data_IF_079389786605
#
_entry.id   IF_079389786605
#
_cell.length_a   1.000
_cell.length_b   1.000
_cell.length_c   1.000
_cell.angle_alpha   90.00
_cell.angle_beta   90.00
_cell.angle_gamma   90.00
#
_symmetry.space_group_name_H-M   'P 1'
#
loop_
_entity.id
_entity.type
_entity.pdbx_description
1 polymer ?
#
# COMPACT_ATOMS: atom_id res chain seq x y z
N UNK A 1 -33.59 -31.30 45.44
CA UNK A 1 -33.54 -31.60 43.77
C UNK A 1 -33.25 -30.36 43.49
N UNK A 2 -31.90 -29.96 42.88
CA UNK A 2 -31.53 -28.72 42.54
C UNK A 2 -32.37 -28.62 41.03
N UNK A 3 -32.50 -27.24 41.34
CA UNK A 3 -32.66 -26.43 39.79
C UNK A 3 -33.50 -24.96 40.47
N UNK A 4 -32.97 -23.43 40.23
CA UNK A 4 -32.71 -23.02 38.60
C UNK A 4 -31.51 -21.80 38.44
N UNK A 5 -30.14 -22.09 38.11
CA UNK A 5 -29.32 -21.06 37.84
C UNK A 5 -29.92 -19.92 36.99
N UNK A 6 -29.64 -18.75 37.13
CA UNK A 6 -29.75 -17.52 36.38
C UNK A 6 -28.82 -17.83 34.63
N UNK A 7 -29.61 -17.06 33.94
CA UNK A 7 -28.65 -16.66 32.76
C UNK A 7 -29.16 -15.64 32.48
N UNK A 8 -28.90 -14.35 32.78
CA UNK A 8 -28.75 -13.15 32.36
C UNK A 8 -28.19 -13.11 31.14
N UNK A 9 -29.06 -13.06 29.76
CA UNK A 9 -28.44 -12.71 28.51
C UNK A 9 -27.72 -11.82 28.00
N UNK A 10 -26.31 -11.38 28.47
CA UNK A 10 -25.67 -10.42 27.89
C UNK A 10 -26.04 -10.14 26.51
N UNK A 11 -26.45 -9.40 25.66
CA UNK A 11 -26.14 -8.48 24.70
C UNK A 11 -25.07 -8.25 24.38
N UNK A 12 -24.09 -9.00 23.31
CA UNK A 12 -22.69 -8.52 22.91
C UNK A 12 -23.07 -7.45 21.80
N UNK A 13 -22.50 -6.44 22.42
CA UNK A 13 -22.23 -5.27 21.37
C UNK A 13 -21.07 -6.10 20.60
N UNK A 14 -21.63 -6.14 19.08
CA UNK A 14 -20.32 -6.17 17.84
C UNK A 14 -19.65 -5.14 18.08
N UNK A 15 -18.56 -5.04 18.53
CA UNK A 15 -17.68 -4.30 18.50
C UNK A 15 -17.10 -3.93 16.71
N UNK A 16 -17.84 -3.04 15.98
CA UNK A 16 -17.69 -2.80 14.80
C UNK A 16 -15.88 -3.28 14.32
N UNK A 17 -15.41 -4.29 13.76
CA UNK A 17 -14.21 -4.90 13.10
C UNK A 17 -13.66 -3.53 11.90
N UNK A 18 -11.97 -2.86 12.83
CA UNK A 18 -11.75 -2.08 12.15
C UNK A 18 -11.71 -2.35 10.73
N UNK A 19 -12.08 -1.92 9.87
CA UNK A 19 -11.53 -2.26 7.82
C UNK A 19 -10.21 -2.66 7.85
N UNK A 20 -9.63 -3.82 7.47
CA UNK A 20 -8.43 -3.59 6.92
C UNK A 20 -8.48 -3.97 5.65
N UNK A 21 -7.99 -3.43 4.27
CA UNK A 21 -7.99 -3.44 2.85
C UNK A 21 -7.75 -4.67 2.91
N UNK A 22 -8.26 -5.49 1.60
CA UNK A 22 -7.83 -6.81 1.30
C UNK A 22 -6.48 -6.64 -0.10
N UNK A 23 -6.67 -5.15 -0.42
CA UNK A 23 -5.73 -4.35 -1.48
C UNK A 23 -5.35 -2.94 -1.84
N UNK A 24 -4.07 -2.46 -1.95
CA UNK A 24 -3.94 -0.99 -2.27
C UNK A 24 -4.04 -1.10 -3.76
N UNK A 25 -4.20 0.15 -4.82
CA UNK A 25 -3.81 0.83 -5.52
C UNK A 25 -2.71 1.31 -5.11
N UNK A 26 -1.63 1.11 -6.14
CA UNK A 26 -0.13 1.68 -5.92
C UNK A 26 0.20 2.58 -6.60
N UNK A 27 0.16 3.46 -6.15
CA UNK A 27 0.57 5.13 -7.43
C UNK A 27 1.93 5.31 -7.55
N UNK A 28 2.98 5.49 -8.05
CA UNK A 28 4.45 6.00 -7.53
C UNK A 28 4.37 6.97 -8.52
N UNK A 29 5.21 8.32 -8.15
CA UNK A 29 5.37 9.52 -8.39
C UNK A 29 7.04 9.49 -8.06
N UNK A 30 7.93 10.43 -8.70
CA UNK A 30 8.83 10.75 -8.57
C UNK A 30 9.00 12.30 -8.36
N UNK A 31 9.08 12.59 -6.80
CA UNK A 31 9.18 13.96 -6.02
C UNK A 31 10.50 14.75 -6.26
N UNK A 32 10.90 15.53 -7.04
CA UNK A 32 12.22 15.91 -6.93
C UNK A 32 12.26 17.57 -6.12
N UNK A 33 13.37 17.89 -5.62
CA UNK A 33 13.19 19.48 -4.55
C UNK A 33 14.99 19.20 -3.99
N UNK A 34 14.78 20.47 -3.09
CA UNK A 34 16.18 20.72 -2.58
C UNK A 34 15.58 20.26 -1.01
N UNK A 35 16.56 19.73 -0.18
CA UNK A 35 15.52 19.72 1.46
C UNK A 35 15.96 20.63 2.07
N UNK A 36 15.41 21.18 2.87
CA UNK A 36 15.11 22.40 3.45
C UNK A 36 14.64 22.12 4.99
N UNK A 37 14.41 20.93 5.36
CA UNK A 37 14.40 20.40 6.34
C UNK A 37 14.47 19.16 6.83
N UNK A 38 15.20 18.29 7.89
CA UNK A 38 14.97 17.24 8.04
C UNK A 38 14.61 16.86 9.57
N UNK A 39 13.31 16.07 9.93
CA UNK A 39 13.04 15.24 11.13
C UNK A 39 13.01 14.26 10.86
N UNK A 40 14.59 13.70 11.37
CA UNK A 40 14.87 12.09 11.63
C UNK A 40 13.79 11.34 12.81
N UNK A 41 13.38 11.97 14.00
CA UNK A 41 12.73 11.93 14.80
C UNK A 41 10.87 11.18 14.27
N UNK A 42 10.44 12.36 13.31
CA UNK A 42 9.28 11.38 12.58
C UNK A 42 9.09 10.81 10.77
N UNK A 43 10.84 11.01 10.70
CA UNK A 43 10.79 10.33 9.40
C UNK A 43 10.52 11.13 8.30
N UNK A 44 10.36 12.37 8.76
CA UNK A 44 9.89 13.47 7.84
C UNK A 44 11.11 14.49 7.10
N UNK A 45 10.53 14.95 5.54
CA UNK A 45 11.31 15.88 4.99
C UNK A 45 10.41 17.11 4.37
N UNK A 46 11.02 18.22 4.87
CA UNK A 46 10.08 19.48 3.75
C UNK A 46 11.25 19.81 2.90
N UNK A 47 10.61 19.39 1.19
CA UNK A 47 11.36 20.06 0.16
C UNK A 47 10.89 20.99 -0.57
N UNK A 48 11.95 21.98 -0.73
CA UNK A 48 11.76 23.15 -1.67
C UNK A 48 11.26 22.34 -3.28
N UNK A 49 10.58 22.64 -3.94
CA UNK A 49 10.64 21.95 -5.19
C UNK A 49 10.62 23.45 -6.22
N UNK A 50 11.26 22.81 -7.75
CA UNK A 50 11.45 23.93 -8.35
C UNK A 50 10.93 25.01 -9.05
N UNK A 51 9.16 25.25 -8.52
CA UNK A 51 8.85 26.16 -8.36
C UNK A 51 8.46 26.96 -7.06
N UNK A 52 9.76 26.86 -6.00
CA UNK A 52 9.79 27.47 -4.92
C UNK A 52 8.23 27.05 -4.03
N UNK A 53 7.71 26.16 -4.31
CA UNK A 53 6.41 25.66 -3.21
C UNK A 53 7.25 24.47 -2.40
N UNK A 54 7.14 24.74 -1.15
CA UNK A 54 7.62 23.33 -0.25
C UNK A 54 6.56 22.30 -0.11
N UNK A 55 6.92 20.83 -0.35
CA UNK A 55 6.13 19.88 -0.04
C UNK A 55 6.87 19.18 1.34
N UNK A 56 6.11 18.85 2.02
CA UNK A 56 6.22 17.63 3.10
C UNK A 56 6.25 16.06 2.36
N UNK A 57 6.99 15.39 3.06
CA UNK A 57 7.25 13.83 2.68
C UNK A 57 7.41 13.18 3.70
N UNK A 58 6.30 12.41 4.61
CA UNK A 58 6.53 11.40 5.15
C UNK A 58 7.31 9.72 4.55
N UNK A 59 8.00 9.87 5.15
CA UNK A 59 9.23 8.62 4.88
C UNK A 59 9.27 7.28 5.57
N UNK A 60 8.82 5.98 4.35
CA UNK A 60 8.68 4.91 4.99
C UNK A 60 10.27 4.75 6.23
N UNK A 61 10.16 3.66 6.83
CA UNK A 61 11.26 3.33 7.98
C UNK A 61 11.76 2.59 7.22
N UNK A 62 11.54 2.09 5.91
CA UNK A 62 12.09 0.79 4.92
C UNK A 62 12.82 1.91 4.24
N UNK A 63 12.64 3.32 4.03
CA UNK A 63 13.12 3.93 2.77
C UNK A 63 14.62 4.14 2.96
N UNK A 64 15.44 3.70 1.74
CA UNK A 64 16.92 3.80 1.50
C UNK A 64 16.96 5.14 0.95
N UNK A 65 17.71 5.51 1.35
CA UNK A 65 18.52 6.84 0.55
C UNK A 65 19.82 7.14 0.71
N UNK A 66 19.90 7.51 -1.20
CA UNK A 66 21.38 7.51 -2.04
C UNK A 66 21.91 9.01 -2.28
N UNK A 67 22.80 9.50 -2.60
CA UNK A 67 23.59 10.69 -2.64
C UNK A 67 24.70 10.42 -3.76
N UNK A 68 24.95 10.70 -5.12
CA UNK A 68 25.75 10.38 -6.13
C UNK A 68 25.67 9.10 -6.19
N UNK A 69 24.94 8.10 -6.03
CA UNK A 69 24.97 6.93 -6.10
C UNK A 69 25.14 5.61 -4.67
N UNK A 70 25.71 6.99 -3.67
CA UNK A 70 26.31 5.55 -2.37
C UNK A 70 24.84 6.15 -1.45
N UNK A 71 24.57 4.81 -0.51
CA UNK A 71 23.99 4.52 0.20
C UNK A 71 24.48 5.29 1.70
N UNK A 72 22.99 6.27 2.01
CA UNK A 72 23.63 7.60 3.11
C UNK A 72 22.36 6.96 4.27
N UNK A 73 22.51 7.48 5.17
CA UNK A 73 21.46 7.56 6.64
C UNK A 73 20.59 8.70 6.67
N UNK A 74 19.20 8.79 6.76
CA UNK A 74 18.68 10.05 7.53
C UNK A 74 19.52 11.00 8.13
N UNK A 75 19.95 10.72 9.03
CA UNK A 75 20.72 11.69 9.89
C UNK A 75 22.00 12.29 9.28
N UNK A 76 22.11 11.51 8.07
CA UNK A 76 23.29 11.75 7.26
C UNK A 76 22.62 13.16 5.76
N UNK A 77 21.01 13.28 5.68
CA UNK A 77 20.64 14.16 5.44
C UNK A 77 20.62 15.75 5.63
N UNK A 78 21.26 16.66 4.74
CA UNK A 78 21.07 17.77 5.48
C UNK A 78 20.58 19.51 4.66
N UNK A 79 19.98 19.79 4.95
CA UNK A 79 19.43 21.03 3.73
C UNK A 79 20.43 21.67 3.04
N UNK A 80 19.53 21.87 1.56
CA UNK A 80 20.24 22.16 1.03
C UNK A 80 20.59 21.01 -0.23
N UNK A 81 20.64 19.79 0.04
CA UNK A 81 21.22 19.17 -0.73
C UNK A 81 19.92 18.58 -2.06
N UNK A 82 20.46 18.67 -3.79
CA UNK A 82 19.26 17.89 -4.24
C UNK A 82 18.69 16.61 -3.98
N UNK A 83 17.51 16.41 -3.58
CA UNK A 83 17.11 14.83 -3.91
C UNK A 83 15.75 14.35 -4.75
N UNK A 84 15.79 13.17 -5.06
CA UNK A 84 15.27 12.46 -5.79
C UNK A 84 14.48 11.76 -4.94
N UNK A 85 13.16 11.80 -4.71
CA UNK A 85 12.44 10.31 -3.69
C UNK A 85 11.58 9.82 -4.65
N UNK A 86 11.89 8.66 -4.53
CA UNK A 86 10.28 7.56 -5.08
C UNK A 86 9.15 7.35 -4.08
N UNK A 87 8.25 8.52 -4.29
CA UNK A 87 6.78 8.26 -3.50
C UNK A 87 6.12 7.38 -3.86
N UNK A 88 5.91 6.16 -2.83
CA UNK A 88 4.21 5.62 -3.45
C UNK A 88 3.53 5.62 -2.22
N UNK A 89 2.36 6.05 -3.36
CA UNK A 89 0.81 5.95 -2.46
C UNK A 89 0.12 4.81 -2.20
N UNK A 90 -0.17 4.48 -1.60
CA UNK A 90 -1.11 3.23 -1.34
C UNK A 90 -2.75 3.75 -0.92
N UNK A 91 -3.21 3.61 -2.13
CA UNK A 91 -4.85 3.87 -1.30
C UNK A 91 -5.75 2.37 -1.46
N UNK A 92 -6.27 2.23 -0.24
CA UNK A 92 -6.68 1.23 0.23
C UNK A 92 -8.20 1.39 -0.77
N UNK A 93 -8.63 0.19 -1.30
CA UNK A 93 -9.94 0.05 -1.71
C UNK A 93 -10.78 -0.81 -1.37
N UNK A 94 -12.11 -0.77 -0.82
CA UNK A 94 -13.25 -1.17 0.23
C UNK A 94 -14.03 -2.39 -0.55
N UNK A 95 -13.99 -1.48 -2.13
CA UNK A 95 -14.82 -1.90 -3.34
C UNK A 95 -13.83 -3.70 -3.87
N UNK A 96 -14.72 -4.12 -4.98
CA UNK A 96 -14.11 -5.02 -6.18
C UNK A 96 -13.36 -4.82 -6.87
N UNK A 97 -12.23 -5.08 -7.55
CA UNK A 97 -11.67 -4.76 -8.37
C UNK A 97 -11.53 -5.91 -9.47
N UNK A 98 -12.05 -5.64 -10.23
CA UNK A 98 -11.72 -6.80 -11.58
C UNK A 98 -11.46 -6.20 -12.56
N UNK A 99 -10.45 -7.42 -13.08
CA UNK A 99 -9.65 -6.93 -14.24
C UNK A 99 -8.60 -8.46 -14.57
N UNK A 100 -7.62 -8.18 -15.92
CA UNK A 100 -7.25 -9.05 -16.18
C UNK A 100 -5.48 -8.64 -15.56
N UNK A 101 -4.84 -9.54 -15.34
CA UNK A 101 -3.68 -9.61 -14.64
C UNK A 101 -2.59 -9.44 -15.59
N UNK A 102 -1.34 -8.44 -15.82
CA UNK A 102 -0.84 -8.30 -16.85
C UNK A 102 0.47 -8.60 -16.85
N UNK A 103 0.70 -8.15 -15.81
CA UNK A 103 2.60 -8.55 -14.88
C UNK A 103 2.12 -9.08 -13.43
N UNK A 104 2.86 -9.93 -12.72
CA UNK A 104 3.03 -9.80 -11.66
C UNK A 104 4.61 -9.61 -10.65
N UNK A 105 4.34 -9.24 -9.69
CA UNK A 105 5.95 -8.94 -8.90
C UNK A 105 6.11 -9.51 -7.71
N UNK A 106 6.48 -10.48 -7.77
CA UNK A 106 6.25 -11.36 -6.01
C UNK A 106 7.09 -11.08 -4.99
N UNK A 107 8.10 -9.82 -5.72
CA UNK A 107 9.36 -9.89 -4.19
C UNK A 107 7.97 -8.73 -3.61
N UNK A 108 7.24 -8.15 -4.20
CA UNK A 108 6.62 -6.24 -3.74
C UNK A 108 5.03 -7.01 -3.64
N UNK A 109 4.99 -8.15 -3.82
CA UNK A 109 3.62 -8.87 -3.63
C UNK A 109 2.62 -8.17 -4.81
N UNK A 110 2.95 -7.49 -5.81
CA UNK A 110 1.88 -6.32 -6.72
C UNK A 110 1.94 -7.14 -8.13
N UNK A 111 0.95 -7.17 -8.04
CA UNK A 111 0.12 -7.02 -10.04
C UNK A 111 0.05 -5.93 -10.65
N UNK A 112 0.44 -5.73 -11.52
CA UNK A 112 -0.12 -4.54 -12.64
C UNK A 112 -1.46 -5.70 -13.53
N UNK A 113 -2.59 -4.61 -13.48
CA UNK A 113 -4.33 -5.23 -13.73
C UNK A 113 -4.62 -4.26 -15.31
N UNK A 114 -5.33 -4.56 -15.87
CA UNK A 114 -6.20 -4.08 -16.86
C UNK A 114 -7.55 -4.39 -16.72
N UNK A 115 -7.97 -3.08 -16.70
CA UNK A 115 -9.57 -2.62 -15.90
C UNK A 115 -10.32 -3.03 -17.69
N UNK A 116 -11.87 -3.34 -17.45
CA UNK A 116 -12.53 -3.24 -18.54
C UNK A 116 -12.22 -1.60 -19.75
N UNK A 117 -11.64 -0.74 -19.13
CA UNK A 117 -12.02 0.78 -19.85
C UNK A 117 -10.59 0.90 -20.01
N UNK A 118 -9.66 -0.45 -20.49
CA UNK A 118 -8.71 -0.79 -20.92
C UNK A 118 -7.19 0.10 -19.89
N UNK A 119 -7.50 0.74 -18.98
CA UNK A 119 -7.02 1.62 -18.22
C UNK A 119 -6.02 0.48 -17.37
N UNK A 120 -4.70 1.10 -17.30
CA UNK A 120 -4.02 -0.21 -15.80
C UNK A 120 -3.55 0.04 -14.58
N UNK A 121 -3.63 -0.07 -13.74
CA UNK A 121 -3.70 -0.27 -12.54
C UNK A 121 -2.63 -0.90 -11.63
N UNK A 122 -1.61 -0.68 -10.90
CA UNK A 122 -1.32 -1.72 -10.05
C UNK A 122 -1.62 -1.80 -8.56
N UNK A 123 -1.92 -2.97 -8.39
CA UNK A 123 -2.58 -3.97 -7.02
C UNK A 123 -1.88 -4.35 -6.20
N UNK A 124 -1.24 -3.66 -4.85
CA UNK A 124 -0.22 -4.31 -3.78
C UNK A 124 -1.21 -5.33 -3.43
N UNK A 125 -1.71 -6.60 -2.98
CA UNK A 125 -2.50 -7.59 -2.22
C UNK A 125 -1.84 -7.69 -0.79
N UNK A 126 -2.59 -7.61 -0.18
CA UNK A 126 -2.36 -7.92 1.47
C UNK A 126 -2.33 -9.74 1.92
N UNK A 127 -2.04 -9.66 2.99
CA UNK A 127 -1.66 -11.02 3.68
C UNK A 127 -2.86 -12.24 3.15
N UNK A 128 -4.22 -11.35 3.30
CA UNK A 128 -5.46 -12.08 2.90
C UNK A 128 -6.63 -11.68 1.61
N UNK A 129 -5.76 -12.44 0.75
CA UNK A 129 -6.47 -12.01 -0.91
C UNK A 129 -7.35 -13.21 -0.94
N UNK A 130 -8.44 -12.83 -1.48
CA UNK A 130 -9.34 -14.03 -1.77
C UNK A 130 -9.16 -13.59 -3.16
N UNK A 131 -8.38 -14.48 -4.24
CA UNK A 131 -8.74 -14.03 -5.98
C UNK A 131 -9.57 -14.93 -6.65
N UNK A 132 -11.31 -14.43 -6.73
CA UNK A 132 -12.30 -14.64 -7.39
C UNK A 132 -11.71 -14.77 -9.05
N UNK A 133 -10.91 -16.04 -9.57
CA UNK A 133 -11.20 -16.07 -11.02
C UNK A 133 -12.31 -17.13 -11.50
N UNK A 134 -12.04 -17.68 -12.99
CA UNK A 134 -13.01 -18.12 -13.59
C UNK A 134 -12.14 -19.72 -13.05
N UNK A 135 -10.84 -19.81 -13.07
CA UNK A 135 -10.06 -21.10 -11.94
C UNK A 135 -10.48 -20.19 -10.41
N UNK A 136 -10.30 -21.12 -9.84
CA UNK A 136 -10.45 -20.61 -8.02
C UNK A 136 -8.78 -20.78 -8.04
N UNK A 137 -8.05 -19.35 -8.12
CA UNK A 137 -7.11 -18.86 -7.30
C UNK A 137 -6.91 -18.66 -6.30
N UNK A 138 -6.71 -19.73 -5.45
CA UNK A 138 -6.92 -19.11 -3.90
C UNK A 138 -5.61 -18.26 -2.96
N UNK A 139 -4.43 -18.09 -4.18
CA UNK A 139 -3.66 -17.13 -3.65
C UNK A 139 -2.94 -16.24 -4.43
N UNK A 140 -2.39 -14.62 -4.04
CA UNK A 140 -1.55 -14.41 -5.14
C UNK A 140 -0.61 -15.16 -5.59
N UNK A 141 0.52 -16.17 -4.98
CA UNK A 141 1.44 -17.10 -6.16
C UNK A 141 1.05 -17.93 -6.93
N UNK A 142 -0.45 -18.00 -7.15
CA UNK A 142 -0.93 -18.55 -8.11
C UNK A 142 -1.62 -17.52 -9.13
N UNK A 143 -1.26 -16.60 -9.36
CA UNK A 143 -1.62 -15.38 -10.20
C UNK A 143 -0.48 -15.66 -11.61
N UNK A 144 -0.89 -15.65 -12.50
CA UNK A 144 -0.27 -14.89 -14.01
C UNK A 144 -0.76 -14.61 -15.06
N UNK A 145 -0.40 -13.66 -15.71
CA UNK A 145 -0.55 -13.01 -17.25
C UNK A 145 -1.68 -13.55 -17.57
N UNK A 146 -2.35 -12.88 -18.11
CA UNK A 146 -3.92 -13.35 -18.68
C UNK A 146 -4.73 -13.78 -17.82
N UNK A 147 -4.82 -14.10 -16.25
CA UNK A 147 -5.87 -14.90 -15.31
C UNK A 147 -7.16 -13.35 -15.55
N UNK A 148 -7.92 -13.53 -15.77
CA UNK A 148 -8.97 -12.81 -15.16
C UNK A 148 -9.59 -12.99 -13.76
N UNK A 149 -9.15 -12.03 -13.18
CA UNK A 149 -9.82 -11.75 -11.93
C UNK A 149 -10.63 -10.99 -11.14
N UNK A 150 -11.01 -11.17 -9.91
CA UNK A 150 -12.07 -10.52 -9.15
C UNK A 150 -10.99 -10.34 -7.45
N UNK A 151 -10.35 -9.02 -7.55
CA UNK A 151 -10.45 -9.55 -6.14
C UNK A 151 -10.81 -8.19 -5.24
N UNK A 152 -11.06 -8.58 -4.05
CA UNK A 152 -12.28 -8.30 -3.17
C UNK A 152 -11.80 -8.71 -1.97
N UNK A 153 -12.17 -8.35 -0.74
CA UNK A 153 -12.03 -8.73 0.71
C UNK A 153 -12.28 -9.78 0.92
N UNK A 154 -10.84 -10.55 1.80
CA UNK A 154 -11.99 -12.18 2.12
C UNK A 154 -12.14 -11.91 3.41
N UNK A 155 -13.78 -12.17 3.80
CA UNK A 155 -13.88 -12.16 4.73
C UNK A 155 -13.88 -13.56 5.83
#
# INVERSE_FOLDING_TARGET
MLKKSVAASALFLSLAAPFAGAYSLVDSEVVKGTIETVDASTNTLVLEKANGRETRVGLSEKANFYINGNAIDINDLKAGHEVRINRKTFTKVEDKLVGEIVAVNRKDKTAKLRLSNKETVNVQFGDQVAVSGVKSVSSFDQLRPGHQVVISYAK
#
